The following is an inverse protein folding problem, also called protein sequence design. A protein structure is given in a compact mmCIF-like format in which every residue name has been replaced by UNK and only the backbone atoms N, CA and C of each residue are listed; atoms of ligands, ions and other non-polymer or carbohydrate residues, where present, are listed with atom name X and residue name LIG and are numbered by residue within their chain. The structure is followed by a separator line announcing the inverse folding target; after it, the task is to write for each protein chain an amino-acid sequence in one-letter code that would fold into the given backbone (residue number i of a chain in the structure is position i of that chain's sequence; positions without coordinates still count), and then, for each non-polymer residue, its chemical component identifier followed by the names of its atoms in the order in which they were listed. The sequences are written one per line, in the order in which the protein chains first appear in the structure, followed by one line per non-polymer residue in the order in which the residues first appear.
data_IF_610717930544
#
_entry.id   IF_610717930544
#
_cell.length_a   1.000
_cell.length_b   1.000
_cell.length_c   1.000
_cell.angle_alpha   90.00
_cell.angle_beta   90.00
_cell.angle_gamma   90.00
#
_symmetry.space_group_name_H-M   'P 1'
#
loop_
_entity.id
_entity.type
_entity.pdbx_description
1 polymer ?
#
# COMPACT_ATOMS: atom_id res chain seq x y z
N UNK A 1 -16.61 -1.64 6.82
CA UNK A 1 -16.40 -1.48 5.89
C UNK A 1 -15.35 -2.64 5.39
N UNK A 2 -15.25 -3.19 4.17
CA UNK A 2 -14.25 -4.48 3.75
C UNK A 2 -13.99 -3.48 2.14
N UNK A 3 -12.62 -2.90 2.75
CA UNK A 3 -11.77 -2.07 1.41
C UNK A 3 -10.28 -3.16 1.18
N UNK A 4 -10.40 -3.29 -0.59
CA UNK A 4 -9.41 -3.56 -1.10
C UNK A 4 -8.36 -2.82 -1.31
N UNK A 5 -6.80 -2.82 -1.43
CA UNK A 5 -5.81 -1.91 -1.96
C UNK A 5 -4.64 -2.44 -2.50
N UNK A 6 -4.54 -1.96 -3.64
CA UNK A 6 -3.32 -2.46 -4.29
C UNK A 6 -1.79 -1.92 -3.62
N UNK A 7 -0.89 -2.93 -4.01
CA UNK A 7 0.24 -3.14 -2.83
C UNK A 7 1.37 -3.14 -4.43
N UNK A 8 2.84 -2.39 -4.41
CA UNK A 8 3.46 -2.47 -4.86
C UNK A 8 4.79 -2.87 -4.32
N UNK A 9 5.16 -4.20 -4.05
CA UNK A 9 6.22 -4.58 -3.16
C UNK A 9 7.75 -4.26 -4.14
N UNK A 10 8.61 -4.16 -3.40
CA UNK A 10 9.53 -3.50 -4.34
C UNK A 10 10.93 -4.33 -2.93
N UNK A 11 11.56 -5.70 -3.82
CA UNK A 11 12.92 -5.85 -3.11
C UNK A 11 13.90 -4.91 -2.44
N UNK A 12 14.26 -5.07 -1.50
CA UNK A 12 15.56 -4.22 -1.14
C UNK A 12 16.66 -4.83 -0.99
N UNK A 13 18.00 -3.95 -1.75
CA UNK A 13 19.40 -4.53 -1.73
C UNK A 13 19.79 -5.15 -0.56
N UNK A 14 19.21 -5.06 1.08
CA UNK A 14 19.93 -5.43 1.95
C UNK A 14 18.99 -6.80 2.13
N UNK A 15 18.07 -7.11 1.49
CA UNK A 15 17.42 -8.17 1.44
C UNK A 15 16.18 -7.47 2.20
N UNK A 16 14.62 -8.25 2.36
CA UNK A 16 13.12 -7.73 2.97
C UNK A 16 12.97 -7.34 1.50
N UNK A 17 11.57 -6.58 1.46
CA UNK A 17 10.86 -5.49 0.82
C UNK A 17 10.01 -4.61 1.27
N UNK A 18 10.22 -3.60 0.49
CA UNK A 18 9.61 -2.18 0.55
C UNK A 18 8.06 -2.45 0.20
N UNK A 19 7.11 -1.48 0.65
CA UNK A 19 5.90 -1.68 0.37
C UNK A 19 4.91 -0.31 0.30
N UNK A 20 4.28 -0.26 -1.04
CA UNK A 20 3.92 1.08 -1.36
C UNK A 20 2.90 1.10 -1.59
N UNK A 21 1.48 1.60 -1.40
CA UNK A 21 0.39 1.60 -1.78
C UNK A 21 -0.18 2.78 -2.49
N UNK A 22 0.03 2.48 -3.96
CA UNK A 22 -0.29 3.65 -4.74
C UNK A 22 -1.58 5.05 -4.71
N UNK A 23 -2.63 4.19 -4.24
CA UNK A 23 -3.58 4.91 -4.11
C UNK A 23 -3.89 5.78 -2.61
N UNK A 24 -2.90 5.15 -1.99
CA UNK A 24 -2.72 6.17 -0.32
C UNK A 24 -1.49 7.31 -0.61
N UNK A 25 -1.14 7.88 -1.24
CA UNK A 25 0.68 8.68 -1.09
C UNK A 25 0.81 8.91 0.05
N UNK A 26 1.97 8.50 0.19
CA UNK A 26 2.66 8.32 1.70
C UNK A 26 2.53 7.09 1.98
N UNK A 27 1.50 5.93 2.36
CA UNK A 27 1.55 5.08 2.99
C UNK A 27 3.06 4.09 2.05
N UNK A 28 3.99 4.00 3.11
CA UNK A 28 4.94 3.10 2.93
C UNK A 28 5.24 2.32 4.11
N UNK A 29 5.63 0.83 3.77
CA UNK A 29 6.04 0.46 4.88
C UNK A 29 7.36 -0.76 4.42
N UNK A 30 7.73 -1.32 5.30
CA UNK A 30 8.71 -2.16 4.77
C UNK A 30 8.73 -3.71 5.89
N UNK A 31 9.13 -4.76 5.62
CA UNK A 31 9.22 -6.29 5.84
C UNK A 31 9.99 -6.88 5.56
N UNK A 32 11.21 -8.04 7.06
CA UNK A 32 12.17 -9.11 6.13
C UNK A 32 11.33 -9.91 5.71
N UNK A 33 10.04 -10.24 5.37
CA UNK A 33 9.51 -11.48 4.60
C UNK A 33 8.43 -10.88 3.60
N UNK A 34 8.19 -11.14 2.35
CA UNK A 34 6.50 -11.34 1.98
C UNK A 34 5.12 -11.03 2.58
N UNK A 35 5.33 -11.94 3.61
CA UNK A 35 4.33 -12.05 4.66
C UNK A 35 4.22 -10.89 5.76
N UNK A 36 5.46 -10.72 5.97
CA UNK A 36 5.54 -9.57 7.26
C UNK A 36 5.43 -8.04 6.42
N UNK A 37 5.95 -8.00 5.09
CA UNK A 37 6.01 -6.67 4.52
C UNK A 37 4.03 -6.85 4.12
N UNK A 38 3.29 -7.96 4.06
CA UNK A 38 1.91 -7.37 3.85
C UNK A 38 1.07 -7.44 5.12
N UNK A 39 1.75 -7.95 5.70
CA UNK A 39 1.11 -7.74 7.25
C UNK A 39 1.11 -6.03 7.93
N UNK A 40 2.37 -5.67 7.52
CA UNK A 40 2.64 -4.26 8.54
C UNK A 40 1.62 -3.32 6.79
N UNK A 41 1.54 -3.74 5.82
CA UNK A 41 0.91 -3.09 5.23
C UNK A 41 -0.27 -2.85 5.18
N UNK A 42 -1.10 -3.78 6.30
CA UNK A 42 -2.54 -3.89 6.47
C UNK A 42 -2.30 -3.19 7.63
N UNK A 43 -1.81 -2.97 8.50
CA UNK A 43 -1.78 -2.21 9.85
C UNK A 43 -1.63 -0.41 9.10
N UNK A 44 -0.62 -0.13 8.17
CA UNK A 44 -0.01 0.88 7.78
C UNK A 44 -1.52 1.78 7.31
N UNK A 45 -1.98 0.44 6.55
CA UNK A 45 -3.48 1.19 5.51
C UNK A 45 -4.49 1.37 6.21
N UNK A 46 -4.82 0.46 7.45
CA UNK A 46 -5.77 0.60 8.31
C UNK A 46 -5.66 1.96 9.00
N UNK A 47 -4.45 2.36 9.90
CA UNK A 47 -4.06 3.65 10.38
C UNK A 47 -4.34 4.38 9.34
N UNK A 48 -3.40 4.54 7.98
CA UNK A 48 -4.04 5.93 7.11
C UNK A 48 -5.82 6.23 7.33
N UNK A 49 -6.61 5.02 7.03
CA UNK A 49 -7.79 5.62 6.51
C UNK A 49 -8.77 6.03 8.02
N UNK A 50 -8.19 5.19 9.23
CA UNK A 50 -8.25 5.93 10.20
C UNK A 50 -7.97 7.13 10.34
N UNK A 51 -6.49 7.94 10.08
CA UNK A 51 -6.59 9.28 10.04
C UNK A 51 -7.28 9.88 9.22
N UNK A 52 -7.57 9.49 8.00
CA UNK A 52 -8.61 10.44 7.04
C UNK A 52 -10.00 10.39 8.10
N UNK A 53 -10.56 9.44 8.19
CA UNK A 53 -11.80 9.31 8.27
C UNK A 53 -11.97 10.26 9.96
N UNK A 54 -10.94 10.46 10.91
CA UNK A 54 -10.88 11.53 11.60
C UNK A 54 -10.91 12.81 11.37
N UNK A 55 -9.77 13.21 10.36
CA UNK A 55 -9.93 14.72 9.38
C UNK A 55 -10.91 14.54 8.83
N UNK A 56 -12.07 13.41 8.56
CA UNK A 56 -13.29 14.13 7.77
C UNK A 56 -13.27 14.38 6.65
N UNK A 57 -12.00 13.50 6.09
CA UNK A 57 -11.16 13.23 4.59
C UNK A 57 -12.07 12.37 3.32
N UNK A 58 -11.79 12.39 2.44
CA UNK A 58 -12.21 11.61 1.42
C UNK A 58 -11.23 10.04 1.39
N UNK A 59 -11.68 8.69 2.00
CA UNK A 59 -11.22 7.34 2.00
C UNK A 59 -10.72 7.39 0.24
N UNK A 60 -9.66 7.20 -0.43
CA UNK A 60 -9.32 7.04 -1.83
C UNK A 60 -9.65 5.37 -1.87
N UNK A 61 -10.40 5.30 -2.84
CA UNK A 61 -11.03 4.01 -3.55
C UNK A 61 -10.62 3.43 -5.17
N UNK A 62 -9.52 2.49 -4.68
CA UNK A 62 -8.94 1.68 -6.24
C UNK A 62 -9.35 0.91 -6.72
N UNK A 63 -10.68 0.54 -6.28
CA UNK A 63 -11.20 -0.62 -6.94
C UNK A 63 -11.63 -0.48 -8.37
N UNK A 64 -11.85 0.56 -8.99
CA UNK A 64 -12.40 0.76 -10.34
C UNK A 64 -10.87 1.24 -11.03
N UNK A 65 -9.85 0.90 -10.35
CA UNK A 65 -8.27 1.77 -11.07
C UNK A 65 -7.47 0.27 -11.65
N UNK A 66 -7.22 0.55 -13.00
CA UNK A 66 -6.11 -0.60 -13.65
C UNK A 66 -4.52 -0.49 -13.19
N UNK A 67 -3.99 -1.50 -12.92
CA UNK A 67 -2.67 -1.54 -12.94
C UNK A 67 -2.04 -2.41 -14.28
N UNK A 68 -1.04 -1.55 -14.47
CA UNK A 68 -0.40 -2.44 -15.69
C UNK A 68 1.01 -2.00 -15.74
N UNK A 69 2.40 -2.77 -16.22
CA UNK A 69 3.96 -2.44 -16.25
C UNK A 69 3.83 -1.92 -17.83
N UNK A 70 4.54 -1.12 -17.94
CA UNK A 70 5.48 -0.72 -19.49
C UNK A 70 6.26 -0.96 -19.91
N UNK A 71 6.68 -1.70 -20.46
CA UNK A 71 8.30 -1.93 -20.84
C UNK A 71 8.43 -0.67 -22.13
N UNK A 72 9.58 -0.21 -21.75
CA UNK A 72 10.76 0.52 -23.12
C UNK A 72 11.32 -0.12 -23.59
N UNK A 73 11.77 -0.22 -25.06
CA UNK A 73 12.64 -0.56 -25.76
C UNK A 73 13.06 0.48 -26.60
#
# INVERSE_FOLDING_TARGET
MQRTYRVLLTPEAEGGFSVSVPALPGCFTQGETIEEAMEMAKEAISLYIESLELDAEIVPDDSKTLEYSLTLV
#
